data_IF_656956587719
#
_entry.id   IF_656956587719
#
_cell.length_a   1.000
_cell.length_b   1.000
_cell.length_c   1.000
_cell.angle_alpha   90.00
_cell.angle_beta   90.00
_cell.angle_gamma   90.00
#
_symmetry.space_group_name_H-M   'P 1'
#
loop_
_entity.id
_entity.type
_entity.pdbx_description
1 polymer ?
#
# COMPACT_ATOMS: atom_id res chain seq x y z
N UNK A 1 7.02 3.43 -6.73
CA UNK A 1 5.65 3.08 -6.39
C UNK A 1 5.11 2.16 -7.25
N UNK A 2 4.19 0.99 -6.56
CA UNK A 2 4.09 -0.04 -7.08
C UNK A 2 2.74 -0.29 -7.26
N UNK A 3 1.90 -0.66 -7.99
CA UNK A 3 0.91 -1.27 -7.76
C UNK A 3 0.49 -2.81 -7.17
N UNK A 4 0.41 -2.88 -5.77
CA UNK A 4 0.36 -4.29 -4.83
C UNK A 4 -1.09 -5.01 -5.64
N UNK A 5 -2.03 -4.64 -6.34
CA UNK A 5 -3.12 -5.00 -6.57
C UNK A 5 -4.33 -5.30 -5.31
N UNK A 6 -5.40 -6.47 -5.74
CA UNK A 6 -6.14 -6.49 -4.56
C UNK A 6 -6.47 -7.86 -4.66
N UNK A 7 -7.69 -8.28 -4.25
CA UNK A 7 -8.41 -9.54 -4.22
C UNK A 7 -9.17 -10.14 -5.34
N UNK A 8 -8.80 -9.42 -6.21
CA UNK A 8 -9.31 -10.02 -7.82
C UNK A 8 -8.29 -10.49 -8.44
N UNK A 9 -6.72 -10.23 -8.08
CA UNK A 9 -5.46 -11.00 -8.36
C UNK A 9 -5.83 -12.32 -8.03
N UNK A 10 -6.32 -13.48 -8.99
CA UNK A 10 -6.24 -15.00 -8.69
C UNK A 10 -4.69 -15.49 -8.45
N UNK A 11 -4.09 -15.64 -7.28
CA UNK A 11 -3.37 -16.63 -6.67
C UNK A 11 -2.95 -17.59 -8.19
N UNK A 12 -2.00 -18.15 -8.11
CA UNK A 12 -1.38 -19.19 -8.57
C UNK A 12 -1.76 -21.07 -8.74
N UNK A 13 -1.74 -20.39 -6.88
CA UNK A 13 -2.49 -21.63 -6.23
C UNK A 13 -3.65 -21.34 -5.31
N UNK A 14 -4.73 -21.93 -6.20
CA UNK A 14 -5.80 -22.66 -5.63
C UNK A 14 -6.61 -22.17 -4.31
N UNK A 15 -5.17 -22.80 -3.47
CA UNK A 15 -5.61 -22.86 -1.68
C UNK A 15 -5.23 -21.25 -0.88
N UNK A 16 -4.28 -20.49 -1.60
CA UNK A 16 -3.86 -19.58 -1.08
C UNK A 16 -5.02 -18.36 -1.01
N UNK A 17 -4.91 -17.94 0.06
CA UNK A 17 -6.11 -16.77 0.77
C UNK A 17 -5.24 -15.52 -0.45
N UNK A 18 -6.73 -15.11 -0.92
CA UNK A 18 -6.54 -14.51 -2.15
C UNK A 18 -6.04 -12.51 -0.97
N UNK A 19 -6.34 -12.76 -0.04
CA UNK A 19 -6.12 -11.00 0.72
C UNK A 19 -4.32 -11.88 1.10
N UNK A 20 -3.53 -12.54 1.20
CA UNK A 20 -2.24 -12.69 1.31
C UNK A 20 -1.22 -12.40 0.01
N UNK A 21 -2.05 -12.74 -1.46
CA UNK A 21 -1.70 -11.70 -2.19
C UNK A 21 -1.14 -10.27 -2.01
N UNK A 22 -1.98 -9.71 -1.58
CA UNK A 22 -1.20 -7.98 -1.41
C UNK A 22 -0.45 -7.58 0.11
N UNK A 23 -1.07 -8.84 1.48
CA UNK A 23 -0.04 -8.84 2.36
C UNK A 23 1.40 -9.07 2.55
N UNK A 24 1.81 -10.20 1.49
CA UNK A 24 3.10 -10.53 1.50
C UNK A 24 3.89 -9.87 0.67
N UNK A 25 3.82 -9.39 -0.47
CA UNK A 25 4.59 -8.32 -1.04
C UNK A 25 4.49 -6.61 -0.35
N UNK A 26 3.57 -6.56 0.42
CA UNK A 26 3.98 -5.16 1.13
C UNK A 26 4.76 -5.52 2.68
N UNK A 27 4.19 -6.72 2.45
CA UNK A 27 5.79 -7.05 4.59
C UNK A 27 7.18 -7.38 3.69
N UNK A 28 7.37 -7.47 2.64
CA UNK A 28 8.63 -8.02 1.73
C UNK A 28 9.38 -6.45 1.15
N UNK A 29 8.48 -5.78 0.97
CA UNK A 29 8.71 -4.06 0.61
C UNK A 29 8.96 -3.43 2.11
N UNK A 30 8.35 -3.71 3.20
CA UNK A 30 8.40 -2.84 3.82
C UNK A 30 9.82 -3.58 4.66
N UNK A 31 10.17 -4.87 4.35
CA UNK A 31 11.84 -5.13 4.80
C UNK A 31 12.87 -4.46 4.20
N UNK A 32 12.45 -4.64 2.93
CA UNK A 32 13.86 -4.04 2.07
C UNK A 32 13.28 -1.97 2.25
N UNK A 33 12.03 -1.50 2.21
CA UNK A 33 12.10 -0.17 2.05
C UNK A 33 11.72 0.78 3.63
N UNK A 34 11.36 -0.01 4.25
CA UNK A 34 11.11 0.53 5.33
C UNK A 34 11.74 1.27 6.41
N UNK A 35 13.16 1.58 6.26
CA UNK A 35 14.20 2.19 6.76
C UNK A 35 13.88 3.96 7.16
N UNK A 36 14.63 4.44 6.32
CA UNK A 36 14.31 5.71 6.66
C UNK A 36 13.71 6.72 5.86
N UNK A 37 12.97 6.19 4.75
CA UNK A 37 12.14 6.69 4.21
C UNK A 37 10.58 6.47 4.37
N UNK A 38 10.62 4.97 5.08
CA UNK A 38 9.33 4.96 5.17
C UNK A 38 8.35 3.50 4.41
N UNK A 39 7.69 2.88 3.98
CA UNK A 39 6.48 2.62 3.10
C UNK A 39 5.02 3.06 3.57
N UNK A 40 4.37 3.70 2.04
CA UNK A 40 3.26 4.30 2.40
C UNK A 40 2.50 3.72 1.46
N UNK A 41 1.26 3.64 1.76
CA UNK A 41 0.25 2.38 1.10
C UNK A 41 -1.09 3.39 1.36
N UNK A 42 -1.75 3.62 -0.06
CA UNK A 42 -2.57 4.14 -0.43
C UNK A 42 -3.43 2.75 -0.80
N UNK A 43 -5.01 2.77 -0.05
CA UNK A 43 -5.90 1.45 -0.47
C UNK A 43 -6.83 2.25 -0.92
N UNK A 44 -7.17 2.04 -2.15
CA UNK A 44 -8.24 2.70 -2.77
C UNK A 44 -9.63 2.09 -3.15
N UNK A 45 -9.52 0.97 -2.13
CA UNK A 45 -10.86 0.16 -1.92
C UNK A 45 -11.98 1.03 -1.55
N UNK A 46 -13.33 1.08 -1.78
CA UNK A 46 -13.84 1.68 -2.15
C UNK A 46 -15.01 0.56 -2.31
N UNK A 47 -15.73 0.15 -1.21
CA UNK A 47 -16.46 -1.01 -1.39
C UNK A 47 -15.61 -2.55 -1.62
N UNK A 48 -16.01 -3.30 -2.69
CA UNK A 48 -15.95 -4.76 -2.84
C UNK A 48 -14.06 -4.75 -3.80
N UNK A 49 -13.66 -3.19 -4.03
CA UNK A 49 -12.13 -3.44 -4.61
C UNK A 49 -11.10 -3.68 -3.53
N UNK A 50 -10.08 -4.39 -3.23
CA UNK A 50 -9.66 -4.04 -2.10
C UNK A 50 -8.23 -3.40 -3.14
N UNK A 51 -7.81 -2.85 -3.80
CA UNK A 51 -7.13 -2.40 -4.81
C UNK A 51 -5.75 -1.72 -3.70
N UNK A 52 -4.83 -1.77 -3.77
CA UNK A 52 -3.58 -1.47 -3.42
C UNK A 52 -2.29 -0.43 -3.75
N UNK A 53 -2.22 0.94 -3.91
CA UNK A 53 -1.05 0.96 -4.19
C UNK A 53 0.38 1.29 -3.10
N UNK A 54 1.61 1.03 -3.35
CA UNK A 54 3.04 1.27 -2.19
C UNK A 54 3.42 2.20 -2.99
N UNK A 55 3.74 3.20 -2.02
CA UNK A 55 5.34 4.18 -2.31
C UNK A 55 6.32 4.22 -1.48
N UNK A 56 7.73 3.49 -1.72
CA UNK A 56 9.01 3.62 -1.38
C UNK A 56 9.18 4.83 -1.24
N UNK A 57 10.10 4.89 -0.21
CA UNK A 57 10.73 6.34 0.26
C UNK A 57 9.81 7.79 0.72
N UNK A 58 10.41 8.48 1.08
CA UNK A 58 9.79 9.95 1.70
C UNK A 58 8.46 10.64 1.00
N UNK A 59 7.29 10.46 1.78
CA UNK A 59 6.35 11.11 0.78
C UNK A 59 6.71 12.43 0.69
N UNK A 60 6.32 13.02 -0.43
CA UNK A 60 6.13 14.28 -0.51
C UNK A 60 5.35 14.97 0.49
N UNK A 61 5.57 16.47 0.56
CA UNK A 61 5.08 17.59 1.46
C UNK A 61 3.64 17.36 0.39
N UNK A 62 2.44 17.22 1.56
CA UNK A 62 0.66 16.82 1.19
C UNK A 62 0.31 18.41 0.39
N UNK A 63 1.05 19.64 0.75
CA UNK A 63 0.47 20.99 0.25
C UNK A 63 1.17 20.94 -0.95
N UNK A 64 2.00 20.78 -1.11
CA UNK A 64 2.66 21.25 -2.38
C UNK A 64 2.34 19.69 -3.61
N UNK A 65 1.85 18.28 -2.95
CA UNK A 65 1.47 17.40 -3.83
C UNK A 65 -0.34 18.17 -4.48
N UNK A 66 -0.73 18.38 -3.52
CA UNK A 66 -2.58 19.06 -3.67
C UNK A 66 -2.03 20.14 -4.40
N UNK A 67 -1.21 21.17 -4.92
CA UNK A 67 -1.13 22.08 -5.27
C UNK A 67 -0.87 21.98 -6.64
N UNK A 68 -0.30 20.72 -6.95
CA UNK A 68 -0.06 20.43 -8.37
C UNK A 68 -1.05 19.23 -8.97
N UNK A 69 -2.19 19.08 -7.84
CA UNK A 69 -3.35 17.80 -8.34
C UNK A 69 -4.52 18.45 -8.83
N UNK A 70 -5.58 18.19 -9.56
CA UNK A 70 -6.84 18.45 -9.89
C UNK A 70 -7.63 18.47 -8.71
N UNK A 71 -8.97 19.21 -8.43
CA UNK A 71 -9.35 19.51 -7.41
C UNK A 71 -10.00 17.86 -6.97
N UNK A 72 -10.26 17.27 -7.70
CA UNK A 72 -11.30 16.12 -7.41
C UNK A 72 -9.61 15.07 -7.38
N UNK A 73 -8.62 15.41 -7.35
CA UNK A 73 -7.59 14.10 -6.73
C UNK A 73 -7.46 14.17 -5.77
N UNK A 74 -7.57 15.22 -5.59
CA UNK A 74 -6.77 15.93 -4.15
C UNK A 74 -6.69 15.56 -3.07
N UNK A 75 -8.01 14.81 -2.57
CA UNK A 75 -8.72 13.92 -1.57
C UNK A 75 -7.83 12.58 -1.46
N UNK A 76 -7.13 12.13 -2.18
CA UNK A 76 -6.77 11.04 -2.90
C UNK A 76 -5.49 10.94 -2.02
N UNK A 77 -4.84 12.27 -1.60
CA UNK A 77 -2.97 12.67 -0.96
C UNK A 77 -3.35 12.45 0.48
N UNK A 78 -4.60 12.67 1.07
CA UNK A 78 -4.63 12.55 2.51
C UNK A 78 -5.22 11.01 2.98
N UNK A 79 -5.38 9.93 1.88
CA UNK A 79 -5.62 9.16 2.20
C UNK A 79 -4.35 8.14 2.12
N UNK A 80 -2.96 8.31 1.68
CA UNK A 80 -2.02 7.73 1.89
C UNK A 80 -1.45 7.74 3.24
N UNK A 81 -1.04 6.21 3.98
CA UNK A 81 -0.79 6.26 5.71
C UNK A 81 0.34 5.20 5.48
N UNK A 82 1.32 5.33 6.73
CA UNK A 82 2.60 5.00 6.84
C UNK A 82 1.87 2.99 6.93
N UNK A 83 2.70 2.19 6.21
CA UNK A 83 2.61 0.61 6.51
C UNK A 83 3.20 0.20 7.68
N UNK A 84 2.13 -0.06 8.78
CA UNK A 84 2.84 -0.16 9.96
C UNK A 84 2.83 -2.04 9.84
N UNK A 85 3.04 -2.74 9.22
CA UNK A 85 3.79 -4.22 9.53
C UNK A 85 3.07 -4.72 10.42
N UNK A 86 2.33 -6.17 10.34
CA UNK A 86 1.79 -6.98 11.40
C UNK A 86 3.15 -7.40 12.37
N UNK A 87 3.27 -6.75 13.18
CA UNK A 87 4.36 -7.21 14.48
C UNK A 87 4.12 -8.85 14.49
N UNK A 88 2.76 -9.50 14.32
CA UNK A 88 2.43 -10.70 15.07
C UNK A 88 3.13 -11.81 14.61
N UNK A 89 4.09 -11.84 13.97
CA UNK A 89 5.04 -13.43 13.15
C UNK A 89 6.43 -13.22 13.04
N UNK A 90 6.41 -11.99 14.32
CA UNK A 90 8.35 -12.09 14.90
C UNK A 90 8.71 -13.31 16.24
N UNK A 91 7.54 -14.11 16.31
CA UNK A 91 8.24 -15.15 17.24
C UNK A 91 7.83 -16.04 16.39
N UNK A 92 8.74 -17.12 16.11
CA UNK A 92 9.31 -18.34 16.15
C UNK A 92 10.79 -18.44 16.10
#
# INVERSE_FOLDING_TARGET
MVNCGGSCVESEDEKRDRKLVTEEPLRAMSEVFGGDGGLWVLDLGLKEEDSCVALTERRPDSDDWKGKMVKGLRGFVDMWRAYQGDKRDLQD
#
